data_IF_635254638466
#
_entry.id   IF_635254638466
#
_cell.length_a   1.000
_cell.length_b   1.000
_cell.length_c   1.000
_cell.angle_alpha   90.00
_cell.angle_beta   90.00
_cell.angle_gamma   90.00
#
_symmetry.space_group_name_H-M   'P 1'
#
loop_
_entity.id
_entity.type
_entity.pdbx_description
1 polymer ?
#
# COMPACT_ATOMS: atom_id res chain seq x y z
N UNK A 1 -10.54 -17.55 -11.26
CA UNK A 1 -9.61 -18.11 -10.82
C UNK A 1 -9.81 -16.59 -9.36
N UNK A 2 -10.43 -16.81 -8.25
CA UNK A 2 -10.83 -15.94 -6.98
C UNK A 2 -9.77 -16.01 -6.23
N UNK A 3 -8.62 -14.86 -5.77
CA UNK A 3 -7.73 -15.48 -4.86
C UNK A 3 -8.50 -14.72 -3.26
N UNK A 4 -9.50 -15.04 -3.34
CA UNK A 4 -10.70 -15.09 -1.87
C UNK A 4 -9.64 -15.43 -0.74
N UNK A 5 -9.78 -14.17 -0.08
CA UNK A 5 -8.32 -14.28 0.74
C UNK A 5 -9.10 -14.82 2.10
N UNK A 6 -8.81 -16.04 2.54
CA UNK A 6 -9.82 -16.85 3.35
C UNK A 6 -10.21 -16.19 4.89
N UNK A 7 -10.86 -16.81 5.81
CA UNK A 7 -11.51 -16.03 7.33
C UNK A 7 -9.97 -16.57 8.26
N UNK A 8 -8.96 -15.40 8.30
CA UNK A 8 -7.89 -15.49 8.78
C UNK A 8 -7.92 -13.96 9.85
N UNK A 9 -8.72 -14.32 11.05
CA UNK A 9 -8.62 -12.88 11.10
C UNK A 9 -7.70 -11.84 12.02
N UNK A 10 -6.56 -12.27 11.67
CA UNK A 10 -5.49 -11.60 11.74
C UNK A 10 -4.99 -10.76 10.88
N UNK A 11 -4.30 -9.84 11.21
CA UNK A 11 -3.48 -8.14 9.84
C UNK A 11 -3.30 -9.38 9.26
N UNK A 12 -3.58 -9.76 7.95
CA UNK A 12 -2.80 -10.51 6.72
C UNK A 12 -1.84 -8.97 5.97
N UNK A 13 -0.33 -9.70 5.40
CA UNK A 13 0.38 -8.86 4.54
C UNK A 13 0.88 -9.89 3.72
N UNK A 14 0.54 -9.77 2.88
CA UNK A 14 1.24 -10.49 1.71
C UNK A 14 1.85 -9.75 0.23
N UNK A 15 2.58 -10.18 0.11
CA UNK A 15 3.63 -9.46 -0.97
C UNK A 15 3.14 -10.18 -2.37
N UNK A 16 3.38 -9.36 -3.34
CA UNK A 16 3.44 -10.23 -4.61
C UNK A 16 4.39 -9.67 -5.88
N UNK A 17 4.91 -10.21 -6.44
CA UNK A 17 5.92 -10.42 -7.39
C UNK A 17 4.58 -10.54 -9.32
N UNK A 18 5.08 -9.00 -9.82
CA UNK A 18 4.00 -9.03 -10.67
C UNK A 18 4.72 -9.55 -12.16
N UNK A 19 6.00 -9.00 -12.40
CA UNK A 19 6.53 -9.29 -13.48
C UNK A 19 7.49 -10.72 -13.49
N UNK A 20 7.27 -11.76 -12.43
CA UNK A 20 7.96 -12.78 -12.34
C UNK A 20 9.45 -13.09 -12.23
N UNK A 21 10.04 -11.78 -11.92
CA UNK A 21 11.36 -11.95 -11.62
C UNK A 21 12.31 -12.29 -10.42
N UNK A 22 11.47 -12.39 -9.43
CA UNK A 22 11.57 -12.91 -8.11
C UNK A 22 11.80 -11.98 -6.70
N UNK A 23 11.27 -10.56 -7.17
CA UNK A 23 11.78 -9.37 -6.64
C UNK A 23 10.15 -9.35 -6.09
N UNK A 24 9.63 -8.67 -5.48
CA UNK A 24 8.49 -8.77 -4.27
C UNK A 24 8.34 -6.80 -5.08
N UNK A 25 7.19 -6.64 -5.79
CA UNK A 25 7.23 -5.11 -6.32
C UNK A 25 6.33 -4.39 -5.45
N UNK A 26 4.99 -5.26 -4.72
CA UNK A 26 3.73 -4.92 -3.89
C UNK A 26 3.25 -5.83 -2.80
N UNK A 27 3.14 -5.01 -1.96
CA UNK A 27 2.69 -5.01 -0.44
C UNK A 27 1.43 -4.59 -0.09
N UNK A 28 0.33 -5.77 0.23
CA UNK A 28 -0.97 -5.53 0.25
C UNK A 28 -1.19 -5.76 2.11
N UNK A 29 -1.86 -5.19 2.64
CA UNK A 29 -2.51 -5.55 4.13
C UNK A 29 -3.48 -5.54 4.33
N UNK A 30 -4.41 -6.15 5.17
CA UNK A 30 -5.61 -6.09 5.64
C UNK A 30 -5.79 -5.79 7.03
N UNK A 31 -5.75 -4.61 7.58
CA UNK A 31 -5.47 -3.66 9.21
C UNK A 31 -6.54 -4.33 9.73
N UNK A 32 -7.55 -4.14 9.58
CA UNK A 32 -8.75 -4.53 10.23
C UNK A 32 -9.19 -6.06 10.47
N UNK A 33 -8.88 -7.02 9.38
CA UNK A 33 -8.87 -8.06 9.57
C UNK A 33 -10.33 -9.00 9.37
N UNK A 34 -10.86 -7.84 8.19
CA UNK A 34 -11.81 -8.39 8.00
C UNK A 34 -12.51 -8.89 6.38
N UNK A 35 -10.82 -9.40 5.99
CA UNK A 35 -10.31 -10.04 4.72
C UNK A 35 -10.39 -9.34 3.21
N UNK A 36 -10.93 -8.16 3.75
CA UNK A 36 -10.49 -7.23 2.18
C UNK A 36 -8.82 -6.03 2.82
N UNK A 37 -8.55 -5.64 1.43
CA UNK A 37 -7.13 -4.82 1.70
C UNK A 37 -7.45 -3.47 1.71
N UNK A 38 -6.93 -3.36 2.92
CA UNK A 38 -6.76 -1.42 2.93
C UNK A 38 -5.57 -0.49 2.66
N UNK A 39 -4.74 -1.40 2.55
CA UNK A 39 -3.63 -0.72 2.24
C UNK A 39 -2.89 -1.20 0.61
N UNK A 40 -2.02 -0.51 -0.56
CA UNK A 40 -0.88 -1.51 -1.17
C UNK A 40 -0.22 -0.25 -0.92
N UNK A 41 1.30 -1.00 -1.49
CA UNK A 41 2.49 -0.33 -1.42
C UNK A 41 3.29 -0.97 -2.73
N UNK A 42 3.21 -0.11 -3.42
CA UNK A 42 4.73 -1.13 -4.49
C UNK A 42 5.60 0.40 -5.22
N UNK A 43 6.81 -0.49 -4.86
CA UNK A 43 8.10 -0.54 -5.59
C UNK A 43 7.90 -1.04 -7.26
N UNK A 44 7.80 0.09 -8.05
CA UNK A 44 7.74 -0.26 -9.37
C UNK A 44 9.21 -0.28 -10.25
N UNK A 45 10.17 0.45 -9.43
CA UNK A 45 11.61 0.85 -10.40
C UNK A 45 12.47 -0.25 -9.43
N UNK A 46 12.45 -0.80 -8.34
CA UNK A 46 13.05 -2.01 -7.70
C UNK A 46 14.30 -0.86 -7.20
N UNK A 47 13.92 0.34 -6.66
CA UNK A 47 15.08 1.08 -5.77
C UNK A 47 15.34 0.27 -4.33
N UNK A 48 14.14 0.44 -3.94
CA UNK A 48 14.06 -0.12 -2.31
C UNK A 48 12.98 0.53 -1.71
N UNK A 49 12.74 2.01 -2.37
CA UNK A 49 11.72 2.91 -2.20
C UNK A 49 10.24 2.30 -2.94
N UNK A 50 9.31 2.52 -2.00
CA UNK A 50 8.01 2.29 -2.46
C UNK A 50 7.66 3.70 -3.18
N UNK A 51 7.04 3.41 -4.26
CA UNK A 51 6.39 4.41 -5.57
C UNK A 51 5.10 5.27 -5.57
N UNK A 52 4.66 4.29 -4.90
CA UNK A 52 3.18 4.15 -4.78
C UNK A 52 2.33 3.98 -3.58
N UNK A 53 1.56 4.68 -3.21
CA UNK A 53 0.62 3.89 -1.83
C UNK A 53 -0.71 4.01 -2.14
N UNK A 54 -1.33 2.98 -1.96
CA UNK A 54 -3.00 3.06 -2.34
C UNK A 54 -3.83 2.64 -1.19
N UNK A 55 -5.27 3.40 -0.77
CA UNK A 55 -5.54 3.14 0.80
C UNK A 55 -6.91 3.36 0.20
N UNK A 56 -7.35 1.97 0.74
CA UNK A 56 -9.08 2.21 1.09
C UNK A 56 -9.40 2.25 2.36
N UNK A 57 -10.37 2.93 2.56
CA UNK A 57 -10.93 3.62 3.70
C UNK A 57 -12.71 3.35 3.80
N UNK A 58 -13.09 2.54 2.66
CA UNK A 58 -14.61 2.04 2.98
C UNK A 58 -14.28 0.60 2.82
N UNK A 59 -15.46 0.55 3.78
CA UNK A 59 -15.69 -1.18 4.38
C UNK A 59 -16.52 -1.45 3.35
N UNK A 60 -16.99 -1.15 2.29
CA UNK A 60 -17.82 -2.06 1.09
C UNK A 60 -17.63 -3.64 0.71
N UNK A 61 -15.81 -3.74 0.54
CA UNK A 61 -15.62 -5.21 0.47
C UNK A 61 -15.31 -5.04 -0.99
N UNK A 62 -14.54 -4.29 -1.71
CA UNK A 62 -14.29 -3.86 -2.90
C UNK A 62 -12.86 -2.38 -2.80
N UNK A 63 -11.88 -3.31 -3.08
CA UNK A 63 -10.49 -2.39 -2.97
C UNK A 63 -10.70 -1.41 -4.03
N UNK A 64 -11.16 -0.42 -3.81
CA UNK A 64 -11.32 0.89 -4.20
C UNK A 64 -10.71 2.33 -3.41
N UNK A 65 -9.67 2.67 -3.57
CA UNK A 65 -8.25 3.68 -3.30
C UNK A 65 -9.23 5.18 -3.12
N UNK A 66 -9.15 5.12 -1.94
CA UNK A 66 -10.08 6.66 -1.33
C UNK A 66 -8.16 7.33 -1.49
N UNK A 67 -7.40 6.93 -1.41
CA UNK A 67 -5.91 7.72 -0.91
C UNK A 67 -5.01 7.23 -1.97
N UNK A 68 -4.70 8.19 -3.05
CA UNK A 68 -3.33 7.62 -3.51
C UNK A 68 -2.36 8.57 -3.39
N UNK A 69 -0.96 8.41 -3.14
CA UNK A 69 -0.02 8.88 -2.71
C UNK A 69 1.15 8.37 -3.95
N UNK A 70 2.11 9.22 -4.13
CA UNK A 70 2.71 9.07 -5.24
C UNK A 70 4.27 9.75 -4.80
N UNK A 71 5.63 9.12 -4.54
CA UNK A 71 6.73 9.69 -4.77
C UNK A 71 7.38 9.19 -6.17
N UNK A 72 7.38 10.53 -6.93
CA UNK A 72 8.24 10.15 -8.20
C UNK A 72 9.50 10.69 -7.85
N UNK A 73 9.83 11.12 -7.14
CA UNK A 73 11.42 11.08 -7.11
C UNK A 73 12.28 9.79 -6.49
N UNK A 74 11.69 8.90 -5.96
CA UNK A 74 12.23 7.73 -4.63
C UNK A 74 13.16 8.36 -3.99
N UNK A 75 12.70 9.24 -3.43
CA UNK A 75 13.09 9.58 -1.59
C UNK A 75 12.39 9.48 -0.68
N UNK A 76 11.18 8.40 -0.98
CA UNK A 76 9.96 7.83 0.63
C UNK A 76 8.97 9.34 0.68
N UNK A 77 8.97 10.41 0.28
CA UNK A 77 8.19 11.58 0.10
C UNK A 77 6.95 11.23 -0.74
N UNK A 78 5.50 11.60 -0.54
CA UNK A 78 4.87 12.01 -1.96
C UNK A 78 5.19 12.84 -2.32
N UNK A 79 5.24 13.09 -3.48
CA UNK A 79 5.10 14.25 -4.43
C UNK A 79 3.20 15.03 -4.54
N UNK A 80 2.90 13.94 -4.91
CA UNK A 80 1.36 14.04 -5.23
C UNK A 80 0.45 13.46 -4.49
N UNK A 81 -0.87 13.59 -3.69
CA UNK A 81 -1.49 13.09 -2.96
C UNK A 81 -3.38 12.80 -3.86
N UNK A 82 -3.71 12.04 -4.26
CA UNK A 82 -5.30 11.82 -4.66
C UNK A 82 -6.39 11.93 -3.78
N UNK A 83 -6.86 12.46 -3.10
CA UNK A 83 -8.02 11.89 -2.04
C UNK A 83 -9.51 11.98 -2.82
N UNK A 84 -10.21 10.75 -2.31
CA UNK A 84 -12.07 11.03 -2.77
C UNK A 84 -12.38 11.14 -1.19
N UNK A 85 -13.04 12.66 -1.10
CA UNK A 85 -12.86 12.96 0.26
C UNK A 85 -14.67 12.25 0.93
N UNK A 86 -15.52 12.48 -0.32
CA UNK A 86 -16.88 11.71 -0.06
C UNK A 86 -16.75 10.10 -0.62
N UNK A 87 -16.09 8.96 -0.59
CA UNK A 87 -15.87 8.27 -1.31
C UNK A 87 -17.10 7.26 -2.14
N UNK A 88 -16.88 8.26 -3.18
CA UNK A 88 -17.81 8.00 -4.59
C UNK A 88 -17.23 7.01 -5.70
N UNK A 89 -16.14 7.40 -5.22
CA UNK A 89 -14.95 6.00 -6.69
C UNK A 89 -14.48 6.96 -6.84
N UNK A 90 -14.47 8.53 -6.67
CA UNK A 90 -14.08 9.58 -7.36
C UNK A 90 -12.66 10.42 -6.88
N UNK A 91 -11.52 10.95 -7.57
CA UNK A 91 -10.79 11.91 -6.87
C UNK A 91 -11.44 13.29 -6.56
N UNK A 92 -11.69 13.90 -5.28
CA UNK A 92 -12.07 15.20 -5.72
C UNK A 92 -10.71 16.06 -5.28
N UNK A 93 -9.80 15.66 -4.22
CA UNK A 93 -8.87 16.84 -4.42
C UNK A 93 -7.46 16.27 -4.88
N UNK A 94 -6.72 16.95 -5.52
CA UNK A 94 -5.55 16.77 -5.60
C UNK A 94 -4.20 17.94 -4.54
N UNK A 95 -3.24 17.62 -4.20
CA UNK A 95 -2.39 17.42 -3.24
C UNK A 95 -0.89 17.55 -4.18
N UNK A 96 -0.16 18.63 -4.14
CA UNK A 96 1.09 18.65 -4.71
C UNK A 96 1.92 18.95 -3.61
N UNK A 97 3.56 18.30 -3.79
CA UNK A 97 4.64 18.78 -2.52
C UNK A 97 3.79 18.90 -1.65
N UNK A 98 3.13 17.43 -0.67
CA UNK A 98 2.90 18.16 0.55
C UNK A 98 4.27 17.81 1.66
N UNK A 99 4.99 17.10 1.09
CA UNK A 99 6.36 16.75 1.85
C UNK A 99 5.93 15.75 3.42
N UNK A 100 4.80 15.24 2.76
CA UNK A 100 4.46 13.90 3.70
C UNK A 100 5.30 12.53 3.18
N UNK A 101 5.53 11.82 4.24
CA UNK A 101 5.89 10.57 3.98
C UNK A 101 5.38 9.88 3.12
N UNK A 102 5.28 8.81 2.05
CA UNK A 102 4.28 8.32 1.62
C UNK A 102 3.38 7.41 2.03
N UNK A 103 4.11 6.69 3.14
CA UNK A 103 3.40 5.59 3.99
C UNK A 103 2.11 6.65 4.97
N UNK A 104 2.32 7.48 5.12
CA UNK A 104 1.45 8.64 5.95
C UNK A 104 0.62 9.19 5.37
N UNK A 105 0.55 9.50 4.13
CA UNK A 105 0.07 9.72 3.12
C UNK A 105 -1.61 9.44 3.44
N UNK A 106 -2.21 8.92 4.24
CA UNK A 106 -3.54 8.61 4.43
C UNK A 106 -3.81 9.66 5.48
N UNK A 107 -5.03 10.45 5.48
CA UNK A 107 -5.64 11.23 6.41
C UNK A 107 -6.73 10.81 7.19
N UNK A 108 -7.32 9.64 6.91
CA UNK A 108 -8.06 9.16 7.74
C UNK A 108 -7.64 8.18 8.51
N UNK A 109 -6.52 7.77 8.40
CA UNK A 109 -6.19 6.58 9.34
C UNK A 109 -5.96 5.29 8.66
N UNK A 110 -5.01 4.96 9.56
CA UNK A 110 -4.43 3.64 9.19
C UNK A 110 -3.38 3.33 9.34
N UNK A 111 -2.50 4.04 10.22
CA UNK A 111 -0.80 3.79 10.95
C UNK A 111 -0.89 2.30 11.36
N UNK A 112 -0.18 1.51 10.53
CA UNK A 112 0.67 0.41 11.30
C UNK A 112 2.18 1.29 11.65
N UNK A 113 2.71 0.91 12.81
CA UNK A 113 4.28 1.70 12.85
C UNK A 113 4.94 0.03 12.76
N UNK A 114 5.37 0.20 11.44
CA UNK A 114 7.03 0.39 11.40
C UNK A 114 6.86 1.55 10.28
N UNK A 115 7.60 2.63 10.75
CA UNK A 115 8.14 3.61 9.85
C UNK A 115 9.06 2.67 9.08
N UNK A 116 8.49 2.32 8.07
CA UNK A 116 9.77 2.13 6.40
C UNK A 116 9.68 2.51 5.97
N UNK A 117 10.54 2.92 6.09
CA UNK A 117 10.97 4.28 4.81
C UNK A 117 12.62 3.99 4.50
N UNK A 118 12.17 2.48 3.86
CA UNK A 118 13.67 1.86 3.72
C UNK A 118 13.07 0.36 3.28
N UNK A 119 14.53 -0.09 2.00
CA UNK A 119 14.23 -1.00 1.20
C UNK A 119 13.24 -1.80 1.35
N UNK A 120 12.37 -2.01 0.51
CA UNK A 120 11.09 -2.81 -0.11
C UNK A 120 12.24 -4.16 -0.85
N UNK A 121 11.98 -5.09 0.17
CA UNK A 121 12.76 -6.59 -0.29
C UNK A 121 14.46 -6.82 -0.45
N UNK A 122 15.41 -5.94 -0.02
CA UNK A 122 16.47 -6.53 0.17
C UNK A 122 16.58 -7.56 1.49
N UNK A 123 15.49 -7.87 2.21
CA UNK A 123 15.32 -8.97 3.35
C UNK A 123 14.61 -10.14 2.59
N UNK A 124 15.69 -10.59 1.63
CA UNK A 124 15.45 -12.55 1.81
C UNK A 124 14.58 -12.64 3.07
N UNK A 125 13.56 -12.41 3.58
CA UNK A 125 12.45 -13.10 3.91
C UNK A 125 12.60 -15.13 3.99
N UNK A 126 13.82 -15.26 4.36
CA UNK A 126 14.24 -16.86 4.44
C UNK A 126 12.30 -17.51 4.79
N UNK A 127 11.89 -17.76 3.33
CA UNK A 127 10.45 -18.77 3.77
C UNK A 127 10.97 -19.72 4.85
N UNK A 128 10.80 -19.86 6.03
CA UNK A 128 11.06 -21.17 6.33
C UNK A 128 10.74 -22.21 6.07
N UNK A 129 12.19 -22.86 6.14
CA UNK A 129 11.76 -24.57 5.54
C UNK A 129 10.94 -24.95 6.19
N UNK A 130 9.99 -25.59 6.41
CA UNK A 130 9.32 -26.38 6.77
C UNK A 130 10.21 -27.88 6.69
#
# INVERSE_FOLDING_TARGET
>A
MSDFLGPDTALATEFVDLDGDGHLETTLVDSDSDGYVDTALTDVDGDGYDDVAAFDNAPDGEFVPDVVAVDHTGDGVADVILDDTDLDGTFDDVTTGPGTVLADSNPYGGTWGQSWSGPSGDDVFEVPSS
#
